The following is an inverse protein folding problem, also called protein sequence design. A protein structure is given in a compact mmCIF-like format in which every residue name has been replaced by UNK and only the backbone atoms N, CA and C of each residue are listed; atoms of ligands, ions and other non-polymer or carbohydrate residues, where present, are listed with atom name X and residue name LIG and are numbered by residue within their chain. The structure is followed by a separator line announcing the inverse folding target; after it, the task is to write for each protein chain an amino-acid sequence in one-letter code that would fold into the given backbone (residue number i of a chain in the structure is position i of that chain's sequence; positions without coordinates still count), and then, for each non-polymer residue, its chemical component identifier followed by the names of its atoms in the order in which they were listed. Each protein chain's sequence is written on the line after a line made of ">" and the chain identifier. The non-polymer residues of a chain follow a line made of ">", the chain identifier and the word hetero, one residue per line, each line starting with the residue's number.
data_IF_572409783304
#
_entry.id   IF_572409783304
#
_cell.length_a   1.000
_cell.length_b   1.000
_cell.length_c   1.000
_cell.angle_alpha   90.00
_cell.angle_beta   90.00
_cell.angle_gamma   90.00
#
_symmetry.space_group_name_H-M   'P 1'
#
loop_
_entity.id
_entity.type
_entity.pdbx_description
1 polymer ?
#
# COMPACT_ATOMS: atom_id res chain seq x y z
N UNK A 1 -7.51 -10.97 -44.91
CA UNK A 1 -6.68 -10.20 -45.51
C UNK A 1 -8.26 -9.31 -45.91
N UNK A 2 -8.08 -7.78 -46.00
CA UNK A 2 -7.64 -6.92 -44.96
C UNK A 2 -8.83 -6.62 -43.71
N UNK A 3 -8.82 -6.28 -42.48
CA UNK A 3 -8.25 -5.07 -41.86
C UNK A 3 -9.45 -4.20 -42.43
N UNK A 4 -9.29 -3.12 -40.93
CA UNK A 4 -9.19 -2.94 -40.02
C UNK A 4 -9.75 -1.99 -38.87
N UNK A 5 -10.08 -1.23 -37.93
CA UNK A 5 -9.15 -1.03 -37.08
C UNK A 5 -9.92 -0.72 -35.31
N UNK A 6 -9.42 -0.52 -34.30
CA UNK A 6 -9.70 1.03 -33.58
C UNK A 6 -10.30 0.89 -32.33
N UNK A 7 -9.87 0.14 -30.73
CA UNK A 7 -10.23 0.64 -30.00
C UNK A 7 -8.85 0.39 -28.94
N UNK A 8 -7.64 0.91 -28.87
CA UNK A 8 -6.77 0.44 -27.46
C UNK A 8 -7.53 1.07 -26.59
N UNK A 9 -7.37 0.43 -25.30
CA UNK A 9 -7.83 0.78 -24.12
C UNK A 9 -6.57 1.97 -23.59
N UNK A 10 -7.06 2.88 -23.15
CA UNK A 10 -6.94 3.56 -22.36
C UNK A 10 -7.29 3.64 -21.16
N UNK A 11 -6.10 2.74 -20.60
CA UNK A 11 -5.99 2.68 -18.86
C UNK A 11 -5.38 3.95 -18.29
N UNK A 12 -5.59 4.68 -17.92
CA UNK A 12 -5.06 6.00 -17.03
C UNK A 12 -4.55 5.57 -15.61
N UNK A 13 -3.26 5.50 -16.27
CA UNK A 13 -1.89 5.60 -14.85
C UNK A 13 -2.42 5.99 -13.49
N UNK A 14 -2.99 5.50 -12.69
CA UNK A 14 -2.89 5.46 -11.17
C UNK A 14 -1.96 5.91 -10.74
N UNK A 15 -1.26 6.93 -10.62
CA UNK A 15 -0.52 6.97 -10.00
C UNK A 15 -0.81 7.72 -8.49
N UNK A 16 -0.62 6.77 -7.40
CA UNK A 16 -1.05 7.11 -6.18
C UNK A 16 0.22 7.36 -5.53
N UNK A 17 0.15 8.35 -4.78
CA UNK A 17 1.94 9.13 -4.03
C UNK A 17 2.19 8.10 -3.03
N UNK A 18 2.06 6.71 -2.74
CA UNK A 18 2.46 5.97 -1.69
C UNK A 18 3.70 6.23 -0.71
N UNK A 19 4.14 7.43 -0.84
CA UNK A 19 5.38 7.67 -0.63
C UNK A 19 5.61 7.92 1.04
N UNK A 20 4.69 8.60 1.41
CA UNK A 20 4.29 9.29 2.49
C UNK A 20 3.75 7.49 3.75
N UNK A 21 3.10 6.93 3.42
CA UNK A 21 2.87 5.64 4.14
C UNK A 21 3.72 4.86 3.98
N UNK A 22 4.46 4.12 3.33
CA UNK A 22 5.93 3.38 3.39
C UNK A 22 7.06 3.74 3.73
N UNK A 23 7.11 5.12 4.01
CA UNK A 23 8.01 5.86 5.14
C UNK A 23 7.47 6.04 6.57
N UNK A 24 6.04 5.64 6.46
CA UNK A 24 6.13 5.39 8.40
C UNK A 24 5.72 4.38 8.90
N UNK A 25 4.77 3.30 8.27
CA UNK A 25 5.40 2.05 8.49
C UNK A 25 6.12 1.01 8.24
N UNK A 26 7.37 1.84 7.65
CA UNK A 26 8.79 0.93 8.18
C UNK A 26 9.08 1.84 9.06
N UNK A 27 8.37 3.12 9.66
CA UNK A 27 9.24 3.64 10.52
C UNK A 27 9.55 3.19 12.45
N UNK A 28 7.93 2.32 12.46
CA UNK A 28 7.98 1.92 14.12
C UNK A 28 8.85 0.53 14.32
N UNK A 29 8.96 -0.36 13.48
CA UNK A 29 10.03 -1.77 14.15
C UNK A 29 11.46 -1.73 13.48
N UNK A 30 12.00 -0.76 12.70
CA UNK A 30 13.82 -0.76 12.85
C UNK A 30 14.64 0.40 12.79
N UNK A 31 14.21 0.74 14.07
CA UNK A 31 15.20 1.84 14.69
C UNK A 31 15.89 1.77 15.59
N UNK A 32 17.17 0.85 15.28
CA UNK A 32 18.81 1.40 16.27
C UNK A 32 19.65 0.43 15.57
N UNK A 33 20.29 0.68 13.69
CA UNK A 33 21.41 0.48 13.74
C UNK A 33 21.57 1.03 12.29
N UNK A 34 22.24 2.56 12.34
CA UNK A 34 22.94 2.83 11.14
C UNK A 34 22.94 2.95 9.94
N UNK A 35 21.62 3.63 9.33
CA UNK A 35 20.68 4.00 8.29
C UNK A 35 21.17 4.42 7.58
N UNK A 36 22.70 5.46 7.67
CA UNK A 36 23.60 6.59 7.11
C UNK A 36 24.20 5.18 6.50
N UNK A 37 24.93 4.23 7.07
CA UNK A 37 26.05 3.60 7.03
C UNK A 37 25.40 2.23 5.40
N UNK A 38 24.30 1.97 5.81
CA UNK A 38 23.13 0.72 4.61
C UNK A 38 23.21 1.36 3.84
N UNK A 39 22.83 2.71 3.31
CA UNK A 39 22.61 3.69 2.57
C UNK A 39 24.29 3.78 1.60
N UNK A 40 25.21 4.04 2.41
CA UNK A 40 26.66 3.66 1.42
C UNK A 40 26.82 2.41 0.96
N UNK A 41 26.39 1.40 1.51
CA UNK A 41 26.58 0.09 0.65
C UNK A 41 25.82 -0.33 -0.42
N UNK A 42 24.83 0.49 -1.07
CA UNK A 42 24.37 0.34 -2.41
C UNK A 42 24.97 -0.24 -2.81
N UNK A 43 25.03 -1.23 -3.96
CA UNK A 43 25.60 -1.61 -4.94
C UNK A 43 26.40 -0.86 -5.59
N UNK A 44 25.20 -0.62 -6.34
CA UNK A 44 25.40 1.49 -7.18
C UNK A 44 26.49 1.97 -6.84
N UNK A 45 26.55 2.53 -5.23
CA UNK A 45 27.17 3.39 -5.17
C UNK A 45 28.73 2.91 -4.59
N UNK A 46 28.68 1.48 -4.16
CA UNK A 46 30.15 0.82 -4.42
C UNK A 46 31.31 1.06 -5.71
N UNK A 47 30.14 0.45 -6.94
CA UNK A 47 30.76 0.38 -7.91
C UNK A 47 30.61 2.20 -8.44
N UNK A 48 29.91 3.25 -7.99
CA UNK A 48 30.53 4.59 -8.52
C UNK A 48 31.98 4.85 -7.54
N UNK A 49 31.75 4.45 -6.36
CA UNK A 49 33.10 4.92 -5.50
C UNK A 49 34.29 4.17 -6.28
N UNK A 50 34.12 2.78 -6.65
CA UNK A 50 35.38 2.12 -7.70
C UNK A 50 35.74 3.26 -8.60
N UNK A 51 34.87 3.45 -9.43
CA UNK A 51 34.79 4.14 -10.66
C UNK A 51 35.66 5.45 -10.36
N UNK A 52 34.94 6.33 -9.45
CA UNK A 52 35.74 7.45 -9.06
C UNK A 52 37.12 7.29 -8.67
N UNK A 53 37.70 6.09 -7.79
CA UNK A 53 38.51 6.18 -7.26
C UNK A 53 39.80 5.49 -8.67
N UNK A 54 38.91 4.55 -9.50
CA UNK A 54 39.95 4.18 -10.83
C UNK A 54 40.99 5.29 -11.74
N UNK A 55 39.37 6.52 -11.47
CA UNK A 55 39.89 8.11 -12.38
C UNK A 55 41.03 8.55 -11.86
N UNK A 56 40.63 8.75 -10.28
CA UNK A 56 41.56 9.39 -9.76
C UNK A 56 43.12 8.81 -9.87
N UNK A 57 43.02 7.60 -9.56
CA UNK A 57 44.49 6.70 -10.07
C UNK A 57 45.04 6.83 -11.29
N UNK A 58 44.49 7.10 -12.22
CA UNK A 58 45.04 7.73 -13.76
C UNK A 58 45.42 8.89 -13.72
N UNK A 59 45.46 9.67 -12.80
CA UNK A 59 45.58 11.34 -13.03
C UNK A 59 47.21 11.09 -11.86
N UNK A 60 47.73 10.10 -11.40
CA UNK A 60 48.82 9.71 -10.56
C UNK A 60 50.17 9.33 -11.47
N UNK A 61 51.37 9.88 -11.21
CA UNK A 61 51.99 10.95 -10.41
C UNK A 61 51.93 12.36 -11.14
N UNK A 62 51.02 12.95 -12.32
CA UNK A 62 51.15 14.27 -12.94
C UNK A 62 50.90 15.25 -11.86
N UNK A 63 52.37 16.03 -11.05
CA UNK A 63 52.27 16.73 -10.00
C UNK A 63 52.28 18.47 -10.61
N UNK A 64 51.93 18.45 -12.07
CA UNK A 64 51.88 19.42 -12.82
C UNK A 64 50.44 20.62 -12.56
N UNK A 65 50.82 22.36 -12.22
CA UNK A 65 49.58 23.18 -12.07
C UNK A 65 48.62 22.75 -12.16
N UNK A 66 48.50 22.09 -13.94
CA UNK A 66 47.60 21.67 -14.65
C UNK A 66 46.92 20.35 -14.04
N UNK A 67 47.84 19.56 -13.06
CA UNK A 67 46.79 18.38 -12.17
C UNK A 67 46.21 18.41 -11.13
N UNK A 68 46.35 19.85 -10.46
CA UNK A 68 45.81 20.60 -9.60
C UNK A 68 44.46 20.98 -10.04
N UNK A 69 44.32 21.68 -11.08
CA UNK A 69 42.62 21.76 -11.76
C UNK A 69 41.93 20.64 -11.60
N UNK A 70 42.59 19.29 -12.38
CA UNK A 70 41.98 18.28 -12.94
C UNK A 70 41.72 17.65 -11.55
N UNK A 71 41.97 17.92 -10.01
CA UNK A 71 41.82 17.19 -8.88
C UNK A 71 40.48 18.04 -8.08
N UNK A 72 40.51 18.95 -8.61
CA UNK A 72 39.78 20.16 -8.48
C UNK A 72 37.98 19.55 -9.07
N UNK A 73 37.81 19.35 -10.26
CA UNK A 73 37.17 18.91 -11.00
C UNK A 73 36.67 17.53 -10.17
N UNK A 74 37.78 16.91 -10.43
CA UNK A 74 36.93 14.99 -9.99
C UNK A 74 36.20 15.47 -8.58
N UNK A 75 37.10 16.35 -7.57
CA UNK A 75 36.54 16.36 -6.38
C UNK A 75 34.89 17.37 -6.59
N UNK A 76 34.90 17.80 -7.40
CA UNK A 76 33.83 18.54 -7.50
C UNK A 76 32.45 17.91 -8.47
N UNK A 77 32.75 16.60 -9.02
CA UNK A 77 32.32 16.06 -10.09
C UNK A 77 31.69 14.45 -8.40
N UNK A 78 32.06 14.57 -7.86
CA UNK A 78 32.13 13.46 -6.61
C UNK A 78 31.68 13.69 -5.38
N UNK A 79 31.65 15.28 -5.34
CA UNK A 79 30.88 16.21 -4.43
C UNK A 79 29.10 16.18 -4.79
N UNK A 80 29.31 16.35 -6.01
CA UNK A 80 27.69 16.37 -6.66
C UNK A 80 27.24 15.46 -6.86
N UNK A 81 27.96 13.74 -6.62
CA UNK A 81 27.16 12.57 -6.75
C UNK A 81 26.79 12.13 -4.98
N UNK A 82 27.94 12.71 -4.19
CA UNK A 82 27.34 12.24 -2.68
C UNK A 82 26.62 13.25 -2.54
N UNK A 83 26.12 14.66 -3.20
CA UNK A 83 24.95 15.81 -2.84
C UNK A 83 23.54 14.95 -3.21
N UNK A 84 23.74 14.20 -4.17
CA UNK A 84 22.42 13.53 -5.52
C UNK A 84 21.91 12.28 -4.45
N UNK A 85 22.97 11.91 -3.40
CA UNK A 85 22.26 11.25 -2.72
C UNK A 85 21.60 11.17 -1.30
N UNK A 86 22.20 12.51 -0.97
CA UNK A 86 21.08 13.14 0.39
C UNK A 86 20.33 14.09 -0.33
N UNK A 87 19.76 14.62 -1.01
CA UNK A 87 19.34 15.54 -1.92
C UNK A 87 17.59 15.31 -1.90
N UNK A 88 17.24 15.66 -0.85
CA UNK A 88 15.29 15.32 -1.10
C UNK A 88 14.80 15.63 -2.69
N UNK A 89 13.79 14.67 -3.09
CA UNK A 89 13.15 14.29 -4.19
C UNK A 89 12.69 15.47 -4.71
N UNK A 90 12.83 17.20 -4.73
CA UNK A 90 12.67 17.99 -5.36
C UNK A 90 13.09 17.77 -6.94
N UNK A 91 12.28 17.82 -8.12
CA UNK A 91 13.14 17.20 -9.03
C UNK A 91 13.76 18.40 -9.77
N UNK A 92 13.72 19.64 -9.63
CA UNK A 92 14.54 20.91 -10.37
C UNK A 92 16.14 20.72 -9.69
N UNK A 93 16.47 20.42 -8.52
CA UNK A 93 17.54 20.69 -8.02
C UNK A 93 18.26 19.23 -8.02
N UNK A 94 17.49 18.26 -8.02
CA UNK A 94 18.52 16.85 -8.58
C UNK A 94 18.68 16.84 -9.88
N UNK A 95 17.87 17.57 -10.78
CA UNK A 95 17.95 17.72 -12.73
C UNK A 95 19.23 18.53 -12.64
N UNK A 96 19.55 19.93 -11.72
CA UNK A 96 20.41 20.77 -12.22
C UNK A 96 21.43 20.44 -11.74
N UNK A 97 21.78 19.39 -10.49
CA UNK A 97 22.93 18.70 -9.74
C UNK A 97 23.47 17.95 -11.23
N UNK A 98 22.42 16.93 -11.55
CA UNK A 98 22.93 15.90 -12.64
C UNK A 98 23.54 16.67 -13.96
N UNK A 99 22.81 17.92 -14.41
CA UNK A 99 23.37 18.59 -15.69
C UNK A 99 24.68 19.33 -15.56
N UNK A 100 24.90 19.54 -13.57
CA UNK A 100 26.08 20.41 -13.96
C UNK A 100 27.33 19.13 -13.34
N UNK A 101 27.03 18.12 -12.92
CA UNK A 101 28.25 16.50 -12.85
C UNK A 101 28.18 15.74 -13.88
N UNK A 102 27.24 16.63 -15.44
CA UNK A 102 27.64 16.24 -16.73
C UNK A 102 28.80 16.82 -17.43
N UNK A 103 28.06 17.93 -16.96
CA UNK A 103 29.44 19.11 -17.14
C UNK A 103 31.15 19.13 -16.77
N UNK A 104 31.15 18.82 -15.51
CA UNK A 104 32.30 18.50 -14.79
C UNK A 104 32.72 17.17 -15.83
N UNK A 105 32.13 16.38 -15.92
CA UNK A 105 32.92 14.81 -16.63
C UNK A 105 32.95 14.72 -17.85
N UNK A 106 32.48 16.01 -18.66
CA UNK A 106 33.00 16.11 -20.12
C UNK A 106 33.98 17.13 -19.88
N UNK A 107 34.40 18.19 -18.89
CA UNK A 107 35.08 19.04 -18.57
C UNK A 107 36.64 17.84 -18.40
N UNK A 108 36.44 16.79 -17.67
CA UNK A 108 37.54 15.94 -17.43
C UNK A 108 37.86 15.31 -18.55
N UNK A 109 36.91 14.40 -19.57
CA UNK A 109 37.17 14.11 -20.77
C UNK A 109 38.08 14.81 -21.93
N UNK A 110 37.62 16.32 -21.77
CA UNK A 110 38.46 17.52 -22.60
C UNK A 110 39.76 17.89 -21.84
N UNK A 111 40.21 17.76 -20.52
CA UNK A 111 40.93 17.71 -20.08
C UNK A 111 42.34 17.04 -20.11
N UNK A 112 41.73 15.50 -20.67
CA UNK A 112 42.66 14.04 -19.99
C UNK A 112 41.70 13.02 -21.24
N UNK A 113 41.76 13.58 -22.86
CA UNK A 113 41.24 12.86 -23.59
C UNK A 113 42.51 11.51 -23.48
N UNK A 114 43.40 11.43 -23.73
CA UNK A 114 44.40 10.16 -23.95
C UNK A 114 44.33 9.56 -22.64
N UNK A 115 44.32 9.46 -21.67
CA UNK A 115 43.98 9.00 -20.44
C UNK A 115 43.15 7.33 -20.82
N UNK A 116 42.29 8.03 -21.53
CA UNK A 116 40.99 7.36 -21.87
C UNK A 116 39.91 6.92 -20.67
N UNK A 117 40.41 7.08 -19.84
CA UNK A 117 39.90 6.81 -18.04
C UNK A 117 38.09 7.38 -17.79
N UNK A 118 38.67 8.98 -18.22
CA UNK A 118 37.72 10.05 -17.52
C UNK A 118 36.22 9.73 -17.97
N UNK A 119 36.04 9.09 -19.93
CA UNK A 119 34.74 8.59 -20.02
C UNK A 119 33.67 7.59 -19.37
N UNK A 120 34.41 6.81 -18.56
CA UNK A 120 33.79 6.08 -17.40
C UNK A 120 32.99 6.61 -16.44
N UNK A 121 33.26 8.23 -16.28
CA UNK A 121 32.50 9.11 -15.82
C UNK A 121 31.04 9.26 -16.14
N UNK A 122 30.73 9.01 -17.50
CA UNK A 122 30.04 9.25 -18.06
C UNK A 122 29.20 8.03 -18.22
N UNK A 123 29.29 6.73 -18.02
CA UNK A 123 28.69 5.60 -18.04
C UNK A 123 28.11 5.56 -16.70
N UNK A 124 28.54 5.92 -15.45
CA UNK A 124 28.07 6.15 -14.09
C UNK A 124 26.78 7.26 -13.95
N UNK A 125 27.44 7.98 -14.81
CA UNK A 125 26.32 9.09 -14.92
C UNK A 125 25.00 8.76 -15.41
N UNK A 126 25.16 8.24 -16.25
CA UNK A 126 24.10 7.29 -17.10
C UNK A 126 23.10 6.74 -16.67
N UNK A 127 23.95 5.67 -15.59
CA UNK A 127 23.31 4.76 -14.76
C UNK A 127 22.60 5.26 -13.69
N UNK A 128 22.82 6.42 -12.99
CA UNK A 128 22.63 7.59 -12.11
C UNK A 128 21.15 8.07 -12.90
N UNK A 129 21.26 9.00 -13.59
CA UNK A 129 20.12 9.38 -14.60
C UNK A 129 19.17 8.08 -14.24
N UNK A 130 19.36 6.92 -15.02
CA UNK A 130 18.76 5.36 -15.50
C UNK A 130 17.77 4.93 -14.17
N UNK A 131 18.52 5.46 -12.71
CA UNK A 131 17.93 5.19 -11.66
C UNK A 131 16.70 6.43 -11.08
N UNK A 132 16.89 7.66 -11.91
CA UNK A 132 16.06 9.03 -11.41
C UNK A 132 15.48 9.14 -12.19
N UNK A 133 15.37 9.08 -13.68
CA UNK A 133 14.39 9.93 -14.78
C UNK A 133 13.65 8.68 -15.56
N UNK A 134 12.88 9.18 -16.47
CA UNK A 134 12.11 8.24 -17.70
C UNK A 134 13.19 8.15 -18.57
N UNK A 135 12.80 6.71 -19.01
CA UNK A 135 13.84 6.61 -19.99
C UNK A 135 14.74 7.23 -20.82
N UNK A 136 13.29 8.22 -21.90
CA UNK A 136 13.58 9.25 -22.97
C UNK A 136 14.63 10.42 -22.40
N UNK A 137 14.45 10.74 -21.22
CA UNK A 137 15.21 11.65 -20.65
C UNK A 137 16.80 11.45 -20.77
N UNK A 138 16.64 9.91 -20.32
CA UNK A 138 18.02 9.18 -19.96
C UNK A 138 18.73 9.02 -21.56
N UNK A 139 17.73 8.29 -22.20
CA UNK A 139 18.60 8.70 -23.95
C UNK A 139 18.91 9.93 -24.52
N UNK A 140 18.21 11.00 -24.16
CA UNK A 140 18.05 12.35 -24.70
C UNK A 140 20.02 12.85 -24.04
N UNK A 141 19.47 12.58 -23.08
CA UNK A 141 21.40 12.25 -21.50
C UNK A 141 22.78 11.84 -22.56
N UNK A 142 22.60 10.73 -22.49
CA UNK A 142 23.31 9.59 -22.98
C UNK A 142 23.41 10.35 -24.32
N UNK A 143 22.55 10.66 -25.82
CA UNK A 143 22.95 11.37 -26.89
C UNK A 143 23.74 12.88 -26.89
N UNK A 144 23.47 13.28 -25.84
CA UNK A 144 24.16 14.44 -25.96
C UNK A 144 25.29 14.49 -24.97
N UNK A 145 25.55 13.73 -24.27
CA UNK A 145 27.09 13.06 -23.74
C UNK A 145 28.05 12.57 -25.00
N UNK A 146 27.32 11.84 -25.38
CA UNK A 146 28.24 10.78 -26.63
C UNK A 146 28.40 11.73 -27.92
N UNK A 147 27.32 13.06 -28.04
CA UNK A 147 28.19 13.99 -29.19
C UNK A 147 29.07 15.22 -28.44
N UNK A 148 29.00 15.03 -27.12
CA UNK A 148 30.08 15.88 -26.70
C UNK A 148 31.23 15.29 -26.33
N UNK A 149 31.41 13.84 -26.10
CA UNK A 149 32.35 13.11 -25.82
C UNK A 149 33.10 12.93 -27.55
N UNK A 150 32.02 12.57 -28.59
CA UNK A 150 32.79 13.02 -29.66
C UNK A 150 33.72 14.34 -30.29
N UNK A 151 32.98 15.35 -30.28
CA UNK A 151 33.72 16.33 -30.37
C UNK A 151 35.17 16.99 -29.87
N UNK A 152 35.15 16.51 -28.56
CA UNK A 152 35.98 16.45 -27.59
C UNK A 152 37.33 15.31 -28.54
N UNK A 153 36.89 14.43 -28.28
CA UNK A 153 37.90 12.93 -28.95
C UNK A 153 38.34 13.65 -30.69
N UNK A 154 37.39 14.29 -31.40
CA UNK A 154 37.86 14.56 -32.78
C UNK A 154 38.87 15.75 -32.63
N UNK A 155 38.47 16.90 -31.87
CA UNK A 155 39.36 18.02 -31.29
C UNK A 155 40.60 17.67 -30.75
N UNK A 156 40.75 16.58 -30.31
CA UNK A 156 42.04 16.47 -29.83
C UNK A 156 43.12 15.14 -30.88
N UNK A 157 42.35 15.08 -31.88
CA UNK A 157 43.27 14.25 -33.03
C UNK A 157 43.01 12.69 -32.60
N UNK A 158 41.50 12.15 -32.37
CA UNK A 158 41.85 10.96 -32.57
C UNK A 158 40.91 10.35 -33.58
N UNK A 159 42.04 9.80 -34.83
CA UNK A 159 41.64 8.78 -35.86
C UNK A 159 39.91 8.17 -35.83
N UNK A 160 40.11 7.78 -34.72
CA UNK A 160 39.11 6.64 -34.56
C UNK A 160 38.27 6.90 -33.47
N UNK A 161 38.17 7.90 -33.27
CA UNK A 161 37.07 9.10 -31.88
C UNK A 161 35.62 8.14 -32.18
N UNK A 162 35.21 7.70 -33.29
CA UNK A 162 33.62 7.09 -33.52
C UNK A 162 33.14 6.01 -33.11
N UNK A 163 34.74 5.18 -33.05
CA UNK A 163 34.48 3.87 -32.13
C UNK A 163 34.64 3.88 -30.70
N UNK A 164 35.84 4.66 -30.31
CA UNK A 164 35.12 4.83 -28.81
C UNK A 164 34.39 5.10 -27.99
N UNK A 165 33.70 6.39 -29.30
CA UNK A 165 32.30 6.69 -28.38
C UNK A 165 31.32 5.63 -28.32
N UNK A 166 31.47 4.46 -29.49
CA UNK A 166 30.56 3.46 -29.57
C UNK A 166 30.48 2.74 -28.76
N UNK A 167 31.55 2.18 -28.67
CA UNK A 167 31.97 1.43 -27.16
C UNK A 167 31.44 1.81 -25.82
N UNK A 168 31.76 3.25 -25.81
CA UNK A 168 31.45 4.08 -24.29
C UNK A 168 29.83 4.02 -24.80
N UNK A 169 29.11 4.26 -25.43
CA UNK A 169 27.99 4.19 -25.88
C UNK A 169 26.98 2.68 -25.28
N UNK A 170 27.49 1.69 -26.17
CA UNK A 170 27.47 0.45 -25.48
C UNK A 170 27.23 0.15 -23.96
N UNK A 171 28.47 0.75 -23.06
CA UNK A 171 28.37 0.51 -22.04
C UNK A 171 27.29 1.35 -21.10
N UNK A 172 26.78 2.87 -21.80
CA UNK A 172 26.26 3.62 -21.48
C UNK A 172 24.42 2.83 -21.43
N UNK A 173 24.31 2.33 -22.93
CA UNK A 173 23.41 1.44 -22.82
C UNK A 173 22.85 0.66 -21.95
N UNK A 174 24.26 -0.27 -21.62
CA UNK A 174 23.98 -1.47 -20.90
C UNK A 174 23.62 -1.01 -19.56
N UNK A 175 24.14 0.14 -19.02
CA UNK A 175 24.02 0.81 -17.55
C UNK A 175 22.33 1.12 -17.83
N UNK A 176 22.37 1.95 -18.10
CA UNK A 176 20.83 2.39 -18.10
C UNK A 176 19.83 0.92 -18.53
N UNK A 177 20.01 0.24 -19.19
CA UNK A 177 18.90 -1.30 -19.18
C UNK A 177 19.05 -1.73 -17.98
N UNK A 178 20.02 -1.57 -17.14
CA UNK A 178 20.51 -2.76 -15.74
C UNK A 178 19.70 -1.44 -15.04
N UNK A 179 20.04 -0.57 -14.63
CA UNK A 179 18.86 0.51 -14.10
C UNK A 179 17.71 0.96 -14.37
N UNK A 180 17.45 0.58 -15.50
CA UNK A 180 15.78 0.29 -15.63
C UNK A 180 15.36 -1.19 -15.01
N UNK A 181 15.94 -1.94 -15.11
CA UNK A 181 15.05 -3.14 -15.14
C UNK A 181 15.44 -3.45 -13.30
N UNK A 182 16.61 -2.64 -12.44
CA UNK A 182 16.17 -2.54 -11.36
C UNK A 182 15.27 -1.99 -10.46
N UNK A 183 15.07 -0.83 -10.87
CA UNK A 183 13.77 -0.14 -10.56
C UNK A 183 12.63 -0.86 -10.89
N UNK A 184 12.40 -1.13 -12.05
CA UNK A 184 10.95 -2.00 -12.81
C UNK A 184 10.72 -3.18 -11.90
N UNK A 185 11.93 -3.68 -11.31
CA UNK A 185 12.39 -5.12 -10.77
C UNK A 185 11.42 -4.88 -9.00
N UNK A 186 12.08 -3.50 -8.30
CA UNK A 186 11.83 -3.27 -7.20
C UNK A 186 10.24 -3.02 -6.55
N UNK A 187 9.80 -1.93 -8.03
CA UNK A 187 8.69 -1.48 -8.00
C UNK A 187 7.65 -3.15 -8.53
N UNK A 188 8.33 -3.79 -8.70
CA UNK A 188 6.96 -5.40 -8.83
C UNK A 188 7.06 -6.02 -7.81
N UNK A 189 8.19 -6.14 -6.85
CA UNK A 189 8.45 -6.51 -5.53
C UNK A 189 7.34 -5.95 -4.88
N UNK A 190 7.87 -4.39 -4.88
CA UNK A 190 6.65 -3.58 -3.84
C UNK A 190 5.00 -3.59 -4.17
N UNK A 191 4.70 -4.11 -5.43
CA UNK A 191 3.71 -4.20 -5.87
C UNK A 191 2.99 -5.41 -5.51
N UNK A 192 3.51 -6.74 -5.73
CA UNK A 192 3.46 -7.70 -4.98
C UNK A 192 3.46 -8.26 -3.50
N UNK A 193 4.27 -7.63 -2.67
CA UNK A 193 4.25 -7.09 -1.15
C UNK A 193 2.89 -6.35 -0.75
N UNK A 194 2.22 -5.73 -1.44
CA UNK A 194 1.32 -5.05 -1.05
C UNK A 194 0.05 -5.70 -1.34
N UNK A 195 -0.50 -6.55 -2.40
CA UNK A 195 -1.04 -7.42 -2.95
C UNK A 195 -1.06 -8.83 -2.29
N UNK A 196 0.05 -9.30 -1.43
CA UNK A 196 0.01 -10.04 -0.92
C UNK A 196 -0.40 -10.01 1.18
N UNK A 197 -0.44 -9.00 1.00
CA UNK A 197 -1.17 -7.88 2.30
C UNK A 197 -1.90 -7.93 2.37
N UNK A 198 -3.04 -7.53 1.46
CA UNK A 198 -4.56 -7.12 0.95
C UNK A 198 -5.00 -8.10 1.56
N UNK A 199 -4.42 -9.60 0.57
CA UNK A 199 -4.78 -10.56 0.14
C UNK A 199 -4.72 -11.49 1.67
N UNK A 200 -4.06 -11.65 2.51
CA UNK A 200 -3.85 -12.12 3.48
C UNK A 200 -4.64 -11.47 4.45
N UNK A 201 -5.09 -9.48 4.65
CA UNK A 201 -6.05 -9.28 5.77
C UNK A 201 -7.43 -10.08 5.12
N UNK A 202 -7.58 -9.80 3.72
CA UNK A 202 -9.15 -10.08 3.74
C UNK A 202 -9.13 -11.53 3.72
N UNK A 203 -8.28 -12.43 3.99
CA UNK A 203 -8.47 -14.05 3.92
C UNK A 203 -8.76 -14.61 5.28
N UNK A 204 -7.68 -13.25 6.33
CA UNK A 204 -8.34 -13.20 7.76
C UNK A 204 -9.58 -12.79 7.85
N UNK A 205 -10.72 -11.99 7.50
CA UNK A 205 -11.57 -11.77 7.47
C UNK A 205 -12.47 -12.41 7.35
N UNK A 206 -12.48 -13.22 5.71
CA UNK A 206 -13.36 -14.15 5.40
C UNK A 206 -13.46 -15.56 6.40
N UNK A 207 -11.99 -15.85 6.81
CA UNK A 207 -12.11 -16.76 7.86
C UNK A 207 -12.42 -16.80 9.15
N UNK A 208 -12.44 -15.63 9.75
CA UNK A 208 -13.19 -15.43 10.74
C UNK A 208 -14.84 -15.23 10.25
N UNK A 209 -15.31 -14.54 9.53
CA UNK A 209 -17.12 -14.17 9.10
C UNK A 209 -17.11 -15.91 9.07
N UNK A 210 -16.82 -17.09 8.23
CA UNK A 210 -16.81 -18.48 7.40
C UNK A 210 -17.50 -19.25 9.19
N UNK A 211 -16.17 -18.89 10.63
CA UNK A 211 -16.70 -19.51 11.58
C UNK A 211 -17.52 -19.12 12.65
N UNK A 212 -17.84 -17.21 12.29
CA UNK A 212 -19.00 -17.15 12.93
C UNK A 212 -20.30 -17.34 12.66
N UNK A 213 -20.45 -17.28 10.89
CA UNK A 213 -21.67 -17.99 10.63
C UNK A 213 -21.66 -20.08 10.95
N UNK A 214 -20.54 -20.80 10.96
CA UNK A 214 -20.73 -21.88 11.42
C UNK A 214 -21.16 -21.95 13.35
N UNK A 215 -20.99 -21.06 13.79
CA UNK A 215 -21.23 -20.59 15.34
C UNK A 215 -22.81 -20.52 15.70
N UNK A 216 -23.42 -20.16 14.22
CA UNK A 216 -24.77 -18.98 14.42
C UNK A 216 -25.58 -20.06 13.80
N UNK A 217 -25.24 -21.18 12.73
CA UNK A 217 -25.91 -22.32 12.29
C UNK A 217 -25.70 -23.52 13.53
N UNK A 218 -24.86 -23.47 13.91
CA UNK A 218 -24.81 -24.26 15.16
C UNK A 218 -25.74 -23.91 16.22
N UNK A 219 -25.75 -22.90 17.14
CA UNK A 219 -26.66 -21.96 17.65
C UNK A 219 -28.32 -22.64 17.47
N UNK A 220 -28.47 -22.04 15.89
CA UNK A 220 -29.82 -22.08 15.26
C UNK A 220 -30.42 -23.80 15.45
N UNK A 221 -29.12 -24.24 14.91
CA UNK A 221 -29.83 -26.41 15.03
C UNK A 221 -29.90 -26.68 16.18
N UNK A 222 -28.91 -26.42 17.62
CA UNK A 222 -29.11 -27.02 18.58
C UNK A 222 -30.74 -26.43 19.31
N UNK A 223 -30.98 -24.99 19.26
CA UNK A 223 -32.38 -24.60 19.41
C UNK A 223 -33.52 -25.08 19.19
N UNK A 224 -33.53 -25.25 17.51
CA UNK A 224 -34.77 -26.04 16.68
C UNK A 224 -34.49 -27.62 17.35
N UNK A 225 -33.51 -28.65 17.19
CA UNK A 225 -33.55 -29.63 16.73
C UNK A 225 -33.54 -30.28 18.86
N UNK A 226 -32.89 -29.80 19.50
CA UNK A 226 -33.22 -30.27 20.76
C UNK A 226 -34.14 -29.54 21.69
N UNK A 227 -34.22 -27.95 21.70
CA UNK A 227 -34.91 -27.80 22.12
C UNK A 227 -36.73 -27.96 22.04
N UNK A 228 -36.80 -28.15 20.75
CA UNK A 228 -38.53 -28.53 20.68
C UNK A 228 -38.76 -29.85 21.04
N UNK A 229 -37.62 -30.87 21.15
CA UNK A 229 -37.46 -32.10 21.64
C UNK A 229 -37.67 -32.35 22.55
N UNK A 230 -37.18 -31.81 23.65
CA UNK A 230 -36.82 -31.53 25.22
C UNK A 230 -38.09 -30.79 25.56
N UNK A 231 -38.80 -29.67 24.85
CA UNK A 231 -40.35 -29.11 25.58
C UNK A 231 -41.18 -30.46 25.07
N UNK A 232 -41.02 -31.00 23.92
CA UNK A 232 -41.92 -32.41 23.61
C UNK A 232 -42.25 -33.62 24.52
N UNK A 233 -40.71 -33.63 24.99
CA UNK A 233 -40.46 -34.97 26.32
C UNK A 233 -41.38 -34.27 27.49
N UNK A 234 -40.91 -32.86 27.80
CA UNK A 234 -41.46 -32.29 29.08
C UNK A 234 -43.34 -32.72 29.54
N UNK A 235 -43.92 -31.92 27.89
CA UNK A 235 -44.75 -32.73 27.82
C UNK A 235 -45.43 -33.67 27.82
N UNK A 236 -45.09 -35.01 27.24
CA UNK A 236 -45.25 -36.11 27.82
C UNK A 236 -45.22 -36.34 29.36
N UNK A 237 -44.26 -36.52 29.70
CA UNK A 237 -43.69 -36.68 31.25
C UNK A 237 -44.95 -35.85 32.48
N UNK A 238 -45.43 -34.60 31.83
CA UNK A 238 -46.45 -34.08 32.34
C UNK A 238 -47.87 -34.71 32.36
N UNK A 239 -47.99 -35.18 31.28
CA UNK A 239 -49.42 -36.51 31.03
C UNK A 239 -48.93 -37.51 31.39
N UNK A 240 -47.40 -37.67 31.76
CA UNK A 240 -47.56 -39.13 32.67
C UNK A 240 -47.63 -38.93 34.17
N UNK A 241 -47.11 -38.05 34.35
CA UNK A 241 -47.40 -37.25 36.08
C UNK A 241 -48.99 -37.14 36.33
N UNK A 242 -49.80 -36.79 35.59
CA UNK A 242 -50.97 -36.59 35.79
C UNK A 242 -51.95 -38.16 35.76
N UNK A 243 -51.19 -39.10 35.27
CA UNK A 243 -51.87 -40.67 35.78
C UNK A 243 -51.79 -40.66 37.62
N UNK A 244 -52.54 -41.08 38.06
CA UNK A 244 -52.59 -41.70 40.00
C UNK A 244 -51.70 -42.71 40.27
N UNK A 245 -51.51 -43.78 38.78
CA UNK A 245 -50.52 -44.71 39.09
C UNK A 245 -49.19 -44.82 38.67
N UNK A 246 -49.14 -43.47 37.65
CA UNK A 246 -47.54 -43.22 37.39
C UNK A 246 -46.97 -42.20 38.84
N UNK A 247 -47.81 -41.51 38.98
CA UNK A 247 -47.19 -39.82 39.61
C UNK A 247 -46.27 -40.55 41.10
N UNK A 248 -46.86 -41.19 41.52
CA UNK A 248 -45.77 -42.31 42.72
C UNK A 248 -44.51 -42.59 42.46
N UNK A 249 -44.23 -43.03 41.20
CA UNK A 249 -43.09 -43.22 40.78
C UNK A 249 -41.86 -42.28 40.71
N UNK A 250 -40.89 -42.11 41.62
CA UNK A 250 -39.95 -41.37 41.69
C UNK A 250 -39.07 -41.32 40.27
N UNK A 251 -39.16 -42.51 39.80
CA UNK A 251 -38.57 -42.38 38.18
C UNK A 251 -38.73 -40.81 36.93
N UNK A 252 -40.06 -40.77 37.30
CA UNK A 252 -40.81 -39.64 36.51
C UNK A 252 -40.39 -38.63 36.92
N UNK A 253 -40.16 -37.93 38.15
CA UNK A 253 -40.08 -36.83 38.96
C UNK A 253 -38.55 -36.46 38.70
N UNK A 254 -37.53 -37.52 38.72
CA UNK A 254 -36.21 -38.05 37.74
C UNK A 254 -35.94 -36.93 36.67
N UNK A 255 -37.00 -38.43 36.16
CA UNK A 255 -36.53 -37.46 34.39
C UNK A 255 -37.42 -36.16 34.44
N UNK A 256 -38.49 -35.71 34.63
CA UNK A 256 -38.67 -34.01 34.00
C UNK A 256 -37.40 -33.40 34.77
N UNK A 257 -36.82 -33.40 35.98
CA UNK A 257 -35.95 -32.72 36.54
C UNK A 257 -35.22 -32.54 35.72
N UNK A 258 -34.11 -34.00 35.19
CA UNK A 258 -33.10 -33.60 34.35
C UNK A 258 -33.22 -33.17 33.23
N UNK A 259 -34.80 -33.19 32.52
CA UNK A 259 -35.11 -33.06 31.43
C UNK A 259 -35.27 -31.26 31.29
N UNK A 260 -35.45 -30.55 32.17
CA UNK A 260 -35.64 -29.03 32.75
C UNK A 260 -34.38 -28.81 33.15
N UNK A 261 -33.41 -29.26 33.79
CA UNK A 261 -32.14 -29.10 33.74
C UNK A 261 -31.19 -28.68 31.77
N UNK A 262 -31.07 -30.57 31.13
CA UNK A 262 -30.62 -29.83 30.05
C UNK A 262 -30.91 -28.98 29.21
N UNK A 263 -32.79 -28.58 29.68
CA UNK A 263 -33.30 -27.94 28.31
C UNK A 263 -32.54 -26.21 29.26
N UNK A 264 -32.01 -25.89 30.30
CA UNK A 264 -31.23 -24.89 31.41
C UNK A 264 -30.30 -24.89 30.50
N UNK A 265 -29.08 -25.95 30.02
CA UNK A 265 -27.83 -25.96 29.83
C UNK A 265 -27.69 -25.68 28.37
N UNK A 266 -28.66 -26.19 27.70
CA UNK A 266 -28.89 -25.66 26.17
C UNK A 266 -29.14 -24.15 25.69
N UNK A 267 -30.06 -23.83 26.61
CA UNK A 267 -30.51 -22.36 26.58
C UNK A 267 -28.89 -21.42 27.52
N UNK A 268 -28.21 -22.01 28.24
CA UNK A 268 -26.52 -21.38 28.55
C UNK A 268 -26.07 -21.51 27.38
N UNK A 269 -25.51 -22.73 26.71
CA UNK A 269 -24.61 -22.76 25.52
C UNK A 269 -25.06 -22.05 24.39
N UNK A 270 -26.37 -21.96 24.24
CA UNK A 270 -26.90 -21.43 22.64
C UNK A 270 -26.99 -19.38 23.34
N UNK A 271 -27.04 -19.16 24.48
CA UNK A 271 -26.77 -17.49 24.95
C UNK A 271 -25.82 -17.44 24.61
N UNK A 272 -24.53 -18.17 25.32
CA UNK A 272 -23.30 -17.56 25.03
C UNK A 272 -22.93 -18.28 23.59
N UNK A 273 -23.27 -18.85 22.71
CA UNK A 273 -22.79 -18.33 21.36
C UNK A 273 -23.73 -17.42 20.96
N UNK A 274 -24.76 -16.48 21.74
CA UNK A 274 -25.48 -15.34 21.11
C UNK A 274 -24.93 -14.29 21.58
N UNK A 275 -24.34 -14.25 23.00
CA UNK A 275 -23.71 -13.19 23.26
C UNK A 275 -22.45 -12.54 22.91
N UNK A 276 -22.02 -13.57 21.87
CA UNK A 276 -20.12 -13.19 21.03
C UNK A 276 -20.99 -12.74 19.89
N UNK A 277 -22.16 -12.38 19.11
CA UNK A 277 -22.90 -12.14 18.54
C UNK A 277 -23.06 -10.72 17.98
N UNK A 278 -22.11 -10.04 17.40
CA UNK A 278 -22.15 -9.66 16.20
C UNK A 278 -21.39 -10.54 15.32
N UNK A 279 -21.28 -10.34 13.85
CA UNK A 279 -20.02 -10.65 13.34
C UNK A 279 -19.07 -9.49 13.98
N UNK A 280 -17.65 -9.45 14.59
CA UNK A 280 -17.82 -8.48 15.39
C UNK A 280 -16.70 -7.06 14.62
N UNK A 281 -18.06 -6.81 14.15
CA UNK A 281 -17.78 -5.35 13.38
C UNK A 281 -16.95 -4.02 13.78
N UNK A 282 -17.15 -4.38 14.97
CA UNK A 282 -16.61 -3.20 16.33
C UNK A 282 -14.69 -3.23 16.36
N UNK A 283 -14.74 -5.15 16.31
CA UNK A 283 -12.89 -4.83 16.38
C UNK A 283 -12.28 -5.05 15.11
N UNK A 284 -13.08 -5.61 13.89
CA UNK A 284 -13.28 -5.66 12.66
C UNK A 284 -12.67 -4.09 12.23
N UNK A 285 -13.88 -3.53 12.27
CA UNK A 285 -13.82 -1.66 12.17
C UNK A 285 -12.35 -1.13 12.94
N UNK A 286 -11.88 -1.70 14.16
CA UNK A 286 -10.95 -0.76 14.84
C UNK A 286 -9.70 -1.29 14.23
N UNK A 287 -9.74 -2.79 13.73
CA UNK A 287 -8.40 -3.92 13.22
C UNK A 287 -8.21 -2.37 12.07
N UNK A 288 -9.03 -2.47 11.31
CA UNK A 288 -8.82 -1.83 9.86
C UNK A 288 -8.11 -0.18 10.00
N UNK A 289 -8.57 0.55 10.90
CA UNK A 289 -7.74 1.43 11.92
C UNK A 289 -6.05 1.32 12.29
N UNK A 290 -6.00 -0.08 13.24
CA UNK A 290 -4.78 -0.42 13.82
C UNK A 290 -3.26 -0.27 12.87
N UNK A 291 -3.70 -0.03 11.29
CA UNK A 291 -2.46 0.30 10.40
C UNK A 291 -2.49 1.88 10.54
N UNK A 292 -2.94 2.54 10.79
CA UNK A 292 -3.30 4.35 10.80
C UNK A 292 -2.39 4.84 12.34
N UNK A 293 -1.69 5.27 11.95
CA UNK A 293 -0.68 6.17 13.31
C UNK A 293 -2.02 7.23 13.35
N UNK A 294 -2.72 7.79 12.35
CA UNK A 294 -3.12 8.99 12.27
C UNK A 294 -3.74 9.07 10.97
N UNK A 295 -5.12 9.02 10.23
CA UNK A 295 -6.47 9.41 11.98
C UNK A 295 -6.42 8.24 12.65
N UNK A 296 -7.07 9.01 13.82
CA UNK A 296 -7.68 7.66 14.91
C UNK A 296 -9.08 7.04 14.67
N UNK A 297 -10.07 6.38 15.04
CA UNK A 297 -10.80 6.06 14.70
C UNK A 297 -11.99 6.23 15.80
N UNK A 298 -12.81 7.24 15.97
CA UNK A 298 -13.50 7.28 17.06
C UNK A 298 -15.44 6.36 15.93
N UNK A 299 -15.35 5.16 16.94
CA UNK A 299 -16.60 4.42 16.52
C UNK A 299 -17.41 4.06 17.10
N UNK A 300 -19.01 4.38 16.65
CA UNK A 300 -19.73 4.16 17.63
C UNK A 300 -21.11 3.14 16.75
N UNK A 301 -21.69 2.37 17.49
CA UNK A 301 -22.44 1.71 16.78
C UNK A 301 -23.71 1.53 18.01
N UNK A 302 -25.02 1.62 17.39
CA UNK A 302 -25.82 1.59 18.32
C UNK A 302 -26.27 0.74 18.59
N UNK A 303 -27.01 0.03 20.01
CA UNK A 303 -26.97 -1.44 19.95
C UNK A 303 -28.79 -1.60 19.74
N UNK A 304 -29.19 -1.61 18.69
CA UNK A 304 -30.08 -1.96 18.00
C UNK A 304 -29.82 -2.55 16.89
N UNK A 305 -28.40 -1.95 15.96
CA UNK A 305 -27.69 -2.98 15.53
C UNK A 305 -27.07 -3.81 15.21
N UNK A 306 -27.76 -4.80 14.38
CA UNK A 306 -27.38 -6.32 14.22
C UNK A 306 -26.91 -6.64 12.58
N UNK A 307 -25.79 -6.84 12.18
CA UNK A 307 -25.30 -6.70 10.70
C UNK A 307 -25.21 -8.41 10.55
N UNK A 308 -26.30 -9.19 9.83
CA UNK A 308 -26.26 -10.49 9.91
C UNK A 308 -25.80 -11.12 8.35
N UNK A 309 -25.92 -10.11 7.71
CA UNK A 309 -25.25 -10.54 5.97
C UNK A 309 -24.49 -10.19 6.14
N UNK A 310 -23.11 -10.83 5.42
CA UNK A 310 -21.65 -11.01 5.43
C UNK A 310 -21.71 -10.70 4.21
N UNK A 311 -22.37 -10.11 3.61
CA UNK A 311 -22.00 -9.18 2.15
C UNK A 311 -22.79 -7.72 2.55
N UNK A 312 -23.29 -7.21 3.67
CA UNK A 312 -23.36 -5.89 4.25
C UNK A 312 -22.19 -6.04 5.26
N UNK A 313 -21.52 -6.63 6.06
CA UNK A 313 -20.71 -6.88 6.35
C UNK A 313 -19.16 -6.45 5.67
N UNK A 314 -19.11 -7.04 4.62
CA UNK A 314 -17.96 -6.68 3.68
C UNK A 314 -17.97 -5.15 3.31
N UNK A 315 -19.17 -4.90 2.83
CA UNK A 315 -19.33 -3.58 2.16
C UNK A 315 -19.25 -2.65 3.47
N UNK A 316 -19.32 -2.57 4.74
CA UNK A 316 -19.21 -1.89 5.62
C UNK A 316 -17.53 -1.90 5.97
N UNK A 317 -16.99 -3.01 6.18
CA UNK A 317 -15.62 -2.49 6.13
C UNK A 317 -14.68 -2.32 4.86
N UNK A 318 -15.09 -1.79 3.83
CA UNK A 318 -14.56 -1.60 2.65
C UNK A 318 -14.90 0.26 2.76
N UNK A 319 -16.36 0.73 3.03
CA UNK A 319 -16.73 1.92 3.34
C UNK A 319 -15.83 2.87 4.19
N UNK A 320 -15.88 2.25 5.55
CA UNK A 320 -14.29 2.74 6.18
C UNK A 320 -12.83 2.24 6.04
N UNK A 321 -12.78 1.61 5.53
CA UNK A 321 -11.29 1.26 4.63
C UNK A 321 -11.25 2.70 3.68
N UNK A 322 -12.03 2.54 3.18
CA UNK A 322 -12.05 3.90 1.73
C UNK A 322 -11.78 5.09 2.61
N UNK A 323 -13.01 5.12 3.80
CA UNK A 323 -12.92 6.83 4.26
C UNK A 323 -11.60 6.99 4.98
N UNK A 324 -11.47 6.14 6.02
CA UNK A 324 -9.75 5.47 6.37
C UNK A 324 -8.29 6.17 5.08
N UNK A 325 -8.60 6.01 4.51
CA UNK A 325 -7.51 5.58 2.88
C UNK A 325 -7.66 7.37 2.46
N UNK A 326 -8.85 7.97 2.09
CA UNK A 326 -9.11 9.06 1.73
C UNK A 326 -9.05 10.67 2.76
N UNK A 327 -9.59 10.15 4.05
CA UNK A 327 -8.74 11.12 5.01
C UNK A 327 -7.30 11.30 5.00
N UNK A 328 -6.10 10.30 5.72
CA UNK A 328 -4.78 10.04 5.28
C UNK A 328 -4.68 10.94 3.72
N UNK A 329 -5.38 10.13 2.46
CA UNK A 329 -4.19 10.96 1.27
C UNK A 329 -4.76 12.46 0.81
N UNK A 330 -6.42 13.23 1.84
CA UNK A 330 -6.63 13.76 0.45
C UNK A 330 -7.22 15.17 2.11
N UNK A 331 -7.39 14.51 3.42
CA UNK A 331 -7.65 15.57 4.09
C UNK A 331 -6.76 16.24 5.31
N UNK A 332 -5.92 15.36 5.14
CA UNK A 332 -4.54 15.38 6.63
C UNK A 332 -5.88 15.64 8.02
N UNK A 333 -6.61 14.48 8.10
CA UNK A 333 -7.53 14.35 9.42
C UNK A 333 -6.74 13.82 10.51
N UNK A 334 -7.19 14.02 11.85
CA UNK A 334 -6.53 14.02 13.24
C UNK A 334 -7.68 12.73 13.76
N UNK A 335 -8.96 12.69 13.27
CA UNK A 335 -9.89 11.81 13.43
C UNK A 335 -10.82 11.28 12.39
N UNK A 336 -11.23 9.99 12.11
CA UNK A 336 -12.12 10.09 11.52
C UNK A 336 -13.15 8.93 12.38
N UNK A 337 -14.91 10.17 12.11
CA UNK A 337 -15.96 9.34 13.41
C UNK A 337 -16.68 8.09 12.44
N UNK A 338 -17.30 7.40 12.89
CA UNK A 338 -18.06 6.54 12.14
C UNK A 338 -19.38 6.20 13.07
N UNK A 339 -20.36 6.71 12.71
CA UNK A 339 -21.57 6.14 13.03
C UNK A 339 -22.36 4.94 12.62
N UNK A 340 -23.12 4.17 13.19
CA UNK A 340 -23.96 3.23 12.82
C UNK A 340 -25.15 3.40 13.25
N UNK A 341 -25.99 2.97 12.86
CA UNK A 341 -27.84 3.46 13.48
C UNK A 341 -28.73 2.60 12.80
N UNK A 342 -30.02 1.86 13.33
CA UNK A 342 -31.19 1.58 12.52
C UNK A 342 -32.08 2.40 12.56
N UNK A 343 -32.67 2.78 11.20
CA UNK A 343 -33.70 3.43 11.10
C UNK A 343 -34.81 2.62 10.49
N UNK A 344 -35.69 1.89 11.58
CA UNK A 344 -36.71 0.80 10.88
C UNK A 344 -36.26 -0.27 10.54
N UNK A 345 -36.32 -0.79 9.17
CA UNK A 345 -35.41 -1.29 8.10
C UNK A 345 -34.92 -0.86 7.55
N UNK A 346 -33.60 0.33 7.88
CA UNK A 346 -32.34 0.58 7.11
C UNK A 346 -31.40 0.71 7.90
N UNK A 347 -30.26 0.04 7.54
CA UNK A 347 -29.14 0.26 8.31
C UNK A 347 -28.11 1.65 7.48
N UNK A 348 -28.50 2.50 9.11
CA UNK A 348 -27.81 4.00 8.09
C UNK A 348 -26.03 4.16 8.67
N UNK A 349 -25.40 4.39 8.35
CA UNK A 349 -23.92 4.57 8.37
C UNK A 349 -23.32 6.21 7.60
N UNK A 350 -22.60 6.85 8.72
CA UNK A 350 -22.74 8.09 9.13
C UNK A 350 -20.57 8.29 9.27
N UNK A 351 -20.36 8.39 8.33
CA UNK A 351 -18.97 8.56 8.36
C UNK A 351 -18.48 9.85 8.18
N UNK A 352 -17.74 10.95 9.12
CA UNK A 352 -17.15 11.92 9.18
C UNK A 352 -15.57 12.10 9.34
N UNK A 353 -14.71 12.93 8.77
CA UNK A 353 -13.51 13.35 9.03
C UNK A 353 -13.64 15.14 9.48
N UNK A 354 -12.54 15.23 10.35
CA UNK A 354 -12.32 16.25 10.98
C UNK A 354 -11.18 17.13 10.17
N UNK A 355 -10.44 16.56 8.55
CA UNK A 355 -9.54 17.34 7.77
C UNK A 355 -10.32 18.22 7.24
N UNK A 356 -9.48 18.73 5.88
CA UNK A 356 -9.37 19.74 4.94
C UNK A 356 -9.58 18.86 3.54
N UNK A 357 -10.86 18.86 3.41
CA UNK A 357 -10.76 18.30 1.49
C UNK A 357 -11.07 19.76 1.19
N UNK A 358 -10.94 19.99 -0.58
CA UNK A 358 -11.18 21.00 -1.55
C UNK A 358 -12.40 21.12 -1.72
N UNK A 359 -12.59 22.08 -2.44
CA UNK A 359 -13.90 23.02 -2.10
C UNK A 359 -14.61 22.35 -3.14
N UNK A 360 -14.13 21.76 -3.93
CA UNK A 360 -15.15 20.82 -5.07
C UNK A 360 -14.95 19.16 -4.47
N UNK A 361 -15.10 18.36 -4.19
CA UNK A 361 -14.98 16.91 -4.32
C UNK A 361 -15.56 16.49 -5.44
N UNK A 362 -14.36 15.76 -5.72
CA UNK A 362 -14.64 15.20 -7.20
C UNK A 362 -14.74 13.40 -6.90
N UNK A 363 -15.68 13.13 -6.79
CA UNK A 363 -15.53 11.11 -7.02
C UNK A 363 -14.33 10.76 -7.72
N UNK A 364 -13.59 10.05 -7.09
CA UNK A 364 -11.71 9.01 -7.57
C UNK A 364 -12.81 7.73 -7.58
N UNK A 365 -12.43 6.63 -8.43
CA UNK A 365 -12.73 5.14 -8.82
C UNK A 365 -13.05 4.55 -7.42
N UNK A 366 -12.20 4.91 -6.28
CA UNK A 366 -12.88 4.32 -4.36
C UNK A 366 -14.09 4.47 -4.50
N UNK A 367 -14.57 5.60 -4.49
CA UNK A 367 -16.23 6.24 -4.46
C UNK A 367 -17.36 5.63 -4.93
N UNK A 368 -16.67 5.79 -6.33
CA UNK A 368 -17.44 5.08 -7.84
C UNK A 368 -17.37 3.86 -7.27
N UNK A 369 -16.91 3.11 -7.13
CA UNK A 369 -16.93 1.57 -7.34
C UNK A 369 -18.11 1.22 -5.83
N UNK A 370 -17.70 1.90 -4.32
CA UNK A 370 -18.32 1.79 -3.38
C UNK A 370 -19.78 2.53 -3.93
N UNK A 371 -20.02 3.23 -4.56
CA UNK A 371 -21.56 3.28 -4.75
C UNK A 371 -22.18 2.16 -5.92
N UNK A 372 -21.22 1.65 -6.82
CA UNK A 372 -21.54 0.56 -7.60
C UNK A 372 -22.19 -0.73 -6.43
N UNK A 373 -20.86 -0.86 -5.50
CA UNK A 373 -21.35 -1.94 -4.74
C UNK A 373 -22.45 -1.86 -3.76
N UNK A 374 -22.63 -0.67 -3.07
CA UNK A 374 -24.26 -0.43 -2.65
C UNK A 374 -25.57 -0.52 -3.38
N UNK A 375 -25.44 -0.16 -4.42
CA UNK A 375 -26.37 -0.05 -5.62
C UNK A 375 -27.07 -1.51 -5.73
N UNK A 376 -26.36 -2.55 -5.80
CA UNK A 376 -25.74 -3.99 -5.68
C UNK A 376 -26.62 -4.60 -4.64
N UNK A 377 -26.97 -3.60 -3.52
CA UNK A 377 -27.62 -4.27 -2.00
C UNK A 377 -28.54 -3.48 -2.12
N UNK A 378 -29.56 -3.10 -3.21
CA UNK A 378 -30.49 -1.72 -2.84
C UNK A 378 -30.35 -0.74 -1.77
N UNK A 379 -28.59 -0.03 -1.80
CA UNK A 379 -28.55 0.97 -0.49
C UNK A 379 -27.98 1.96 -1.42
N UNK A 380 -27.64 3.32 -1.00
CA UNK A 380 -27.12 4.53 -1.49
C UNK A 380 -26.33 5.24 -1.12
N UNK A 381 -25.44 6.14 -1.48
CA UNK A 381 -24.33 6.46 -1.60
C UNK A 381 -24.35 8.58 -1.08
N UNK A 382 -24.37 8.85 0.05
CA UNK A 382 -24.61 10.39 -0.06
C UNK A 382 -23.33 11.01 -0.28
N UNK A 383 -22.55 12.06 -0.59
CA UNK A 383 -21.32 12.60 -0.59
C UNK A 383 -20.98 13.99 0.02
N UNK A 384 -20.88 14.69 0.89
CA UNK A 384 -20.38 16.21 1.35
C UNK A 384 -19.86 16.27 1.80
N UNK A 385 -19.73 17.45 2.35
CA UNK A 385 -18.24 18.30 3.58
C UNK A 385 -18.73 18.64 4.66
N UNK A 386 -18.15 18.06 5.71
CA UNK A 386 -18.72 18.62 6.73
C UNK A 386 -18.46 20.02 7.22
N UNK A 387 -18.93 20.70 8.10
CA UNK A 387 -18.96 22.06 8.39
C UNK A 387 -17.61 22.02 8.76
N UNK A 388 -16.73 21.77 8.88
CA UNK A 388 -15.51 21.70 8.97
C UNK A 388 -14.43 22.27 7.95
N UNK A 389 -15.23 21.14 6.93
CA UNK A 389 -14.57 21.15 6.04
C UNK A 389 -14.22 20.08 4.96
N UNK A 390 -14.12 18.81 5.86
CA UNK A 390 -14.09 17.97 5.72
C UNK A 390 -14.31 16.91 5.04
N UNK A 391 -14.49 15.56 4.82
CA UNK A 391 -15.12 14.97 4.25
C UNK A 391 -16.24 14.22 5.15
N UNK A 392 -17.89 14.20 4.50
CA UNK A 392 -19.00 13.35 5.23
C UNK A 392 -19.34 12.58 3.60
N UNK A 393 -19.28 11.23 4.64
CA UNK A 393 -20.07 9.66 3.78
C UNK A 393 -21.55 9.34 4.08
N UNK A 394 -22.86 9.79 3.20
CA UNK A 394 -23.84 8.69 4.46
C UNK A 394 -23.94 7.72 3.59
N UNK A 395 -24.08 6.15 3.91
CA UNK A 395 -24.35 5.29 3.07
C UNK A 395 -25.93 5.00 4.00
N UNK A 396 -27.05 4.48 3.11
CA UNK A 396 -28.12 3.96 3.25
C UNK A 396 -28.57 2.66 2.81
N UNK A 397 -28.66 1.56 3.41
CA UNK A 397 -28.57 -0.12 2.96
C UNK A 397 -30.31 -0.48 3.77
N UNK A 398 -30.70 -1.28 3.02
CA UNK A 398 -31.74 -2.37 3.76
C UNK A 398 -31.31 -2.77 4.34
N UNK A 399 -31.62 -3.89 5.61
CA UNK A 399 -30.96 -4.78 6.72
C UNK A 399 -32.29 -5.66 7.15
#
# INVERSE_FOLDING_TARGET
>A
MPGAAGHRSHLPEVTFCLRTIAERLHGGQHRRMNSSFCHLLHPLRLAAAFTIAAVALSFMPDASAHGAWRWGVLAGFTALFVLHTVLPQTHALRTAATLLQAALALLLVWMEPRAGTAPVLLVMLVAQAGMTWPPLRVLLLALALNAGMYAVLVHAGFDRALLIVSIYAGFQAFAALTAHYARSAERARDALAYVNADLLATRALLADSARDAERLRLARALHDVAGHKLTAMRINLRLLSADPALAQRDEVAVVEQLSAELLSDIRNVVQSLRDDQGLDLQTALRALAAPFPRPTLRLQIDADVRVTDARVAELLLRLVQEALTNAVRHADADEVAVHLHCEGAQLHVDICDDGRCAERIREGNGITGMRERLAALHGQLDLGRTPTGGMHLIARLPV
#
